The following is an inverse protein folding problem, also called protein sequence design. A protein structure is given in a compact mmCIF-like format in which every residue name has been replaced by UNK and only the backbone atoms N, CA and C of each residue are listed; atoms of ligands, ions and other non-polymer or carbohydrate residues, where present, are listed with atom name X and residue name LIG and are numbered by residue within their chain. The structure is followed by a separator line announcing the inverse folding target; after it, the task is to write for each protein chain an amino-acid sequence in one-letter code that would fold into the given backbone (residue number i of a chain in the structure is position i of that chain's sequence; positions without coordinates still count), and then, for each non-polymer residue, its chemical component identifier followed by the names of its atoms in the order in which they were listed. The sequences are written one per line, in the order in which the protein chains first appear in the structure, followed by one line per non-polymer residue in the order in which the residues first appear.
data_IF_058902515850
#
_entry.id   IF_058902515850
#
_cell.length_a   1.000
_cell.length_b   1.000
_cell.length_c   1.000
_cell.angle_alpha   90.00
_cell.angle_beta   90.00
_cell.angle_gamma   90.00
#
_symmetry.space_group_name_H-M   'P 1'
#
loop_
_entity.id
_entity.type
_entity.pdbx_description
1 polymer ?
#
# COMPACT_ATOMS: atom_id res chain seq x y z
N UNK A 1 -4.66 1.76 -14.81
CA UNK A 1 -5.10 2.55 -14.01
C UNK A 1 -3.88 2.55 -13.08
N UNK A 2 -3.27 1.27 -12.43
CA UNK A 2 -2.51 0.67 -11.36
C UNK A 2 -1.49 1.34 -11.14
N UNK A 3 -0.35 1.31 -12.49
CA UNK A 3 0.83 1.80 -12.81
C UNK A 3 1.03 3.89 -12.83
N UNK A 4 -0.50 4.24 -12.93
CA UNK A 4 -0.17 5.84 -13.18
C UNK A 4 -0.23 6.11 -11.85
N UNK A 5 -1.26 5.17 -10.29
CA UNK A 5 -1.28 5.70 -9.10
C UNK A 5 0.48 5.54 -8.46
N UNK A 6 0.52 4.12 -8.72
CA UNK A 6 2.02 4.12 -7.92
C UNK A 6 2.65 5.13 -8.80
N UNK A 7 3.06 5.09 -9.49
CA UNK A 7 4.41 5.76 -10.13
C UNK A 7 3.92 7.37 -9.36
N UNK A 8 2.96 7.49 -9.45
CA UNK A 8 2.83 9.15 -8.70
C UNK A 8 2.59 9.44 -7.19
N UNK A 9 2.54 8.29 -6.43
CA UNK A 9 3.05 7.56 -5.38
C UNK A 9 4.49 7.93 -4.84
N UNK A 10 5.20 7.48 -5.63
CA UNK A 10 6.84 6.89 -5.83
C UNK A 10 7.52 8.03 -5.47
N UNK A 11 6.86 9.42 -6.72
CA UNK A 11 7.28 10.50 -6.42
C UNK A 11 7.06 11.24 -5.56
N UNK A 12 5.83 10.96 -5.11
CA UNK A 12 5.35 11.82 -3.70
C UNK A 12 6.63 11.47 -2.46
N UNK A 13 6.45 10.10 -2.63
CA UNK A 13 7.33 9.92 -1.40
C UNK A 13 9.22 10.29 -1.67
N UNK A 14 9.58 10.02 -3.01
CA UNK A 14 11.02 10.27 -2.95
C UNK A 14 11.33 11.89 -3.01
N UNK A 15 9.83 13.21 -3.41
CA UNK A 15 9.90 13.96 -3.05
C UNK A 15 10.43 14.77 -1.50
N UNK A 16 9.47 13.91 -0.97
CA UNK A 16 8.88 14.41 0.90
C UNK A 16 10.30 13.74 1.10
N UNK A 17 10.97 12.74 0.82
CA UNK A 17 12.29 12.09 1.66
C UNK A 17 13.61 13.25 1.08
N UNK A 18 13.18 14.16 0.41
CA UNK A 18 14.10 15.20 -0.15
C UNK A 18 14.21 16.99 0.39
N UNK A 19 12.59 16.90 0.75
CA UNK A 19 12.06 18.36 1.18
C UNK A 19 10.89 17.76 2.13
N UNK A 20 10.76 17.93 2.96
CA UNK A 20 9.96 17.35 3.62
C UNK A 20 8.49 18.58 4.00
N UNK A 21 9.09 20.10 3.64
CA UNK A 21 8.06 21.45 3.91
C UNK A 21 7.59 21.41 2.61
N UNK A 22 7.85 20.86 1.47
CA UNK A 22 7.32 20.93 0.32
C UNK A 22 5.60 20.08 0.11
N UNK A 23 4.70 20.99 0.23
CA UNK A 23 3.42 20.82 0.11
C UNK A 23 2.95 19.61 -0.49
N UNK A 24 1.77 19.18 -0.64
CA UNK A 24 1.37 18.09 -1.57
C UNK A 24 1.55 18.70 -3.20
N UNK A 25 1.84 17.81 -3.95
CA UNK A 25 2.09 18.40 -5.54
C UNK A 25 0.73 18.79 -6.28
N UNK A 26 0.30 20.42 -6.19
CA UNK A 26 -0.96 20.84 -6.89
C UNK A 26 -1.16 19.60 -8.06
N UNK A 27 -2.65 19.30 -7.61
CA UNK A 27 -3.70 18.60 -8.74
C UNK A 27 -4.00 19.10 -9.80
N UNK A 28 -3.16 19.40 -10.78
CA UNK A 28 -3.03 19.48 -12.56
C UNK A 28 -4.28 18.88 -12.31
N UNK A 29 -5.54 19.35 -13.25
CA UNK A 29 -6.20 18.57 -13.81
C UNK A 29 -5.83 17.48 -14.96
N UNK A 30 -5.87 16.31 -14.56
CA UNK A 30 -5.20 14.56 -15.36
C UNK A 30 -6.38 13.69 -15.58
N UNK A 31 -7.33 13.82 -14.46
CA UNK A 31 -8.13 12.62 -14.51
C UNK A 31 -7.94 11.53 -13.79
N UNK A 32 -6.40 12.15 -12.55
CA UNK A 32 -5.95 11.22 -11.57
C UNK A 32 -6.21 11.64 -10.21
N UNK A 33 -7.61 11.33 -9.40
CA UNK A 33 -7.73 11.23 -7.93
C UNK A 33 -6.70 11.85 -6.99
N UNK A 34 -7.04 12.67 -6.03
CA UNK A 34 -6.00 13.74 -5.37
C UNK A 34 -5.55 12.56 -4.67
N UNK A 35 -4.07 13.25 -4.22
CA UNK A 35 -3.42 12.51 -3.11
C UNK A 35 -4.02 12.95 -1.82
N UNK A 36 -4.30 12.40 -0.83
CA UNK A 36 -4.56 13.15 0.61
C UNK A 36 -3.82 12.18 1.66
N UNK A 37 -3.68 13.01 2.59
CA UNK A 37 -2.92 12.90 3.97
C UNK A 37 -3.48 12.54 4.92
N UNK A 38 -3.18 11.41 6.10
CA UNK A 38 -3.67 11.00 7.03
C UNK A 38 -2.22 11.17 8.41
N UNK A 39 -2.26 11.51 9.17
CA UNK A 39 -1.66 11.75 10.75
C UNK A 39 -1.83 10.38 11.58
N UNK A 40 -2.78 10.30 11.67
CA UNK A 40 -3.11 9.38 12.60
C UNK A 40 -3.61 7.58 12.75
N UNK A 41 -3.60 6.92 13.53
CA UNK A 41 -4.67 5.54 13.35
C UNK A 41 -5.65 6.25 13.59
N UNK A 42 -6.55 7.72 14.05
CA UNK A 42 -7.65 7.85 14.81
C UNK A 42 -8.38 8.63 12.81
N UNK A 43 -7.40 8.95 12.08
CA UNK A 43 -7.97 9.47 10.99
C UNK A 43 -8.33 8.38 9.71
N UNK A 44 -7.75 6.91 10.15
CA UNK A 44 -8.16 5.93 9.14
C UNK A 44 -9.63 5.64 9.15
N UNK A 45 -10.35 5.40 9.92
CA UNK A 45 -11.51 4.65 10.20
C UNK A 45 -12.25 5.67 9.20
N UNK A 46 -12.25 7.03 9.67
CA UNK A 46 -13.49 8.12 9.05
C UNK A 46 -13.16 7.94 7.37
N UNK A 47 -11.69 7.88 7.05
CA UNK A 47 -11.15 7.42 5.39
C UNK A 47 -12.13 6.47 5.03
N UNK A 48 -11.79 5.17 5.71
CA UNK A 48 -12.12 4.11 4.95
C UNK A 48 -13.86 3.98 5.03
N UNK A 49 -14.55 4.52 5.94
CA UNK A 49 -15.86 4.76 5.86
C UNK A 49 -16.27 5.75 4.81
N UNK A 50 -15.48 6.32 4.27
CA UNK A 50 -15.87 7.45 3.12
C UNK A 50 -15.66 6.41 2.04
N UNK A 51 -14.29 5.36 1.81
CA UNK A 51 -14.85 4.27 0.51
C UNK A 51 -15.54 3.80 0.23
N UNK A 52 -17.09 3.57 1.16
CA UNK A 52 -18.22 2.94 0.72
C UNK A 52 -18.98 3.76 0.29
N UNK A 53 -19.05 5.35 0.97
CA UNK A 53 -19.93 6.47 -0.13
C UNK A 53 -20.05 6.23 -1.08
N UNK A 54 -17.97 6.85 -1.60
CA UNK A 54 -17.97 6.77 -3.12
C UNK A 54 -17.63 6.10 -4.29
N UNK A 55 -18.27 5.10 -3.55
CA UNK A 55 -18.18 3.68 -4.82
C UNK A 55 -19.36 4.11 -5.24
N UNK A 56 -20.06 4.54 -5.29
CA UNK A 56 -21.44 4.45 -5.57
C UNK A 56 -22.45 2.95 -6.16
N UNK A 57 -22.21 2.21 -6.04
CA UNK A 57 -22.18 0.73 -6.15
C UNK A 57 -23.01 -0.08 -5.17
N UNK A 58 -23.67 0.99 -3.83
CA UNK A 58 -23.93 0.14 -2.66
C UNK A 58 -22.87 -0.85 -1.66
N UNK A 59 -23.08 -1.40 -0.59
CA UNK A 59 -22.10 -1.85 0.46
C UNK A 59 -21.88 -3.66 0.00
N UNK A 60 -21.26 -3.67 -0.83
CA UNK A 60 -20.88 -5.39 -1.14
C UNK A 60 -19.27 -5.74 -0.94
N UNK A 61 -19.33 -7.42 -0.62
CA UNK A 61 -18.26 -7.75 0.00
C UNK A 61 -17.19 -7.40 -0.25
N UNK A 62 -16.87 -7.44 -1.92
CA UNK A 62 -15.67 -6.57 -2.15
C UNK A 62 -15.37 -5.38 -1.74
N UNK A 63 -15.87 -4.77 -1.44
CA UNK A 63 -16.09 -3.22 -1.01
C UNK A 63 -15.81 -3.03 0.54
N UNK A 64 -16.22 -4.16 1.42
CA UNK A 64 -15.78 -4.36 2.79
C UNK A 64 -14.29 -4.68 2.92
N UNK A 65 -13.99 -6.11 1.81
CA UNK A 65 -12.74 -6.40 2.02
C UNK A 65 -11.92 -4.96 1.76
N UNK A 66 -12.35 -4.46 0.85
CA UNK A 66 -11.36 -3.05 0.14
C UNK A 66 -11.33 -1.95 1.33
N UNK A 67 -12.12 -2.10 2.41
CA UNK A 67 -11.94 -1.15 3.42
C UNK A 67 -11.01 -1.83 4.58
N UNK A 68 -11.02 -3.13 4.68
CA UNK A 68 -10.11 -3.81 5.86
C UNK A 68 -8.99 -3.88 4.67
N UNK A 69 -8.32 -3.60 3.34
CA UNK A 69 -7.20 -3.51 2.99
C UNK A 69 -6.46 -2.46 3.01
N UNK A 70 -7.45 -1.39 3.05
CA UNK A 70 -7.22 0.12 3.19
C UNK A 70 -6.75 0.27 4.81
N UNK A 71 -7.36 -0.15 5.56
CA UNK A 71 -7.33 0.06 7.14
C UNK A 71 -5.83 -0.31 7.38
N UNK A 72 -5.57 -1.87 6.87
CA UNK A 72 -4.45 -2.57 7.14
C UNK A 72 -3.01 -2.12 6.54
N UNK A 73 -3.33 -1.76 5.75
CA UNK A 73 -1.90 -0.49 4.74
C UNK A 73 -1.79 0.65 5.38
N UNK A 74 -3.33 1.12 5.87
CA UNK A 74 -3.09 2.46 6.33
C UNK A 74 -2.51 2.59 7.77
N UNK A 75 -2.90 1.72 8.90
CA UNK A 75 -2.14 1.14 10.30
C UNK A 75 -0.69 1.03 9.77
N UNK A 76 -0.02 0.13 8.71
CA UNK A 76 1.21 -0.08 8.78
C UNK A 76 2.13 1.64 8.32
N UNK A 77 1.58 1.89 7.56
CA UNK A 77 2.04 3.27 7.38
C UNK A 77 2.44 4.37 8.78
N UNK A 78 1.34 3.95 9.55
CA UNK A 78 1.65 4.83 10.61
C UNK A 78 2.49 4.40 12.07
N UNK A 79 1.70 3.33 12.04
CA UNK A 79 2.55 2.27 12.96
C UNK A 79 3.90 2.02 13.05
N UNK A 80 4.81 1.86 11.53
CA UNK A 80 6.02 1.33 10.97
C UNK A 80 6.43 1.94 10.85
N UNK A 81 5.97 2.97 9.94
CA UNK A 81 7.13 4.10 9.06
C UNK A 81 8.04 4.79 10.16
N UNK A 82 7.83 4.97 11.55
CA UNK A 82 8.56 6.26 11.43
C UNK A 82 8.21 7.33 11.22
N UNK A 83 7.40 7.74 10.71
CA UNK A 83 7.12 8.82 9.85
C UNK A 83 6.03 9.60 10.80
N UNK A 84 5.42 10.38 10.63
CA UNK A 84 4.52 11.02 11.24
C UNK A 84 3.44 11.16 10.31
N UNK A 85 3.05 10.70 9.38
CA UNK A 85 2.04 10.99 8.14
C UNK A 85 2.24 9.32 7.43
N UNK A 86 0.81 9.20 6.54
CA UNK A 86 0.62 8.63 5.40
C UNK A 86 0.45 9.50 4.13
N UNK A 87 0.04 8.96 3.23
CA UNK A 87 -0.16 9.73 1.97
C UNK A 87 -1.51 8.03 1.74
N UNK A 88 -2.41 8.77 0.98
CA UNK A 88 -3.51 7.92 0.05
C UNK A 88 -3.83 8.13 -1.36
N UNK A 89 -4.28 7.81 -2.03
CA UNK A 89 -5.25 7.86 -3.44
C UNK A 89 -6.34 7.04 -2.98
N UNK A 90 -7.52 7.28 -3.32
CA UNK A 90 -8.75 6.23 -3.16
C UNK A 90 -9.24 6.73 -5.11
N UNK A 91 -9.60 5.55 -5.80
CA UNK A 91 -10.56 5.86 -7.00
C UNK A 91 -11.49 4.59 -7.29
N UNK A 92 -13.03 4.85 -7.63
CA UNK A 92 -13.64 4.12 -7.97
C UNK A 92 -13.48 4.37 -9.71
N UNK A 93 -13.41 3.69 -10.43
CA UNK A 93 -13.57 3.98 -12.30
C UNK A 93 -13.96 2.55 -12.85
N UNK A 94 -15.13 2.87 -14.19
CA UNK A 94 -15.60 1.69 -15.17
C UNK A 94 -13.91 1.01 -15.91
N UNK A 95 -13.40 0.35 -15.75
CA UNK A 95 -12.65 -0.66 -16.64
C UNK A 95 -13.24 -1.53 -17.56
N UNK A 96 -14.47 -1.89 -17.19
CA UNK A 96 -14.54 -3.33 -17.83
C UNK A 96 -16.25 -2.93 -17.78
N UNK A 97 -16.56 -3.27 -18.66
CA UNK A 97 -18.68 -3.04 -18.43
C UNK A 97 -19.09 -4.36 -17.78
N UNK A 98 -19.62 -3.69 -16.94
CA UNK A 98 -20.47 -4.51 -15.71
C UNK A 98 -19.64 -4.47 -14.85
N UNK A 99 -18.76 -3.95 -14.74
CA UNK A 99 -17.72 -3.95 -13.33
C UNK A 99 -17.22 -2.23 -13.02
N UNK A 100 -17.21 -1.95 -11.28
CA UNK A 100 -16.57 -0.93 -11.47
C UNK A 100 -15.09 -1.05 -10.81
N UNK A 101 -13.89 -0.75 -11.06
CA UNK A 101 -12.65 -1.32 -10.70
C UNK A 101 -11.97 -0.30 -9.61
N UNK A 102 -12.10 -0.35 -8.42
CA UNK A 102 -11.72 0.44 -7.49
C UNK A 102 -9.87 0.07 -7.20
N UNK A 103 -9.34 1.15 -6.71
CA UNK A 103 -7.99 1.17 -6.64
C UNK A 103 -7.98 2.01 -5.39
N UNK A 104 -6.66 1.81 -4.39
CA UNK A 104 -6.25 2.06 -2.88
C UNK A 104 -5.06 2.11 -3.37
N UNK A 105 -4.60 3.41 -3.05
CA UNK A 105 -3.09 3.65 -2.86
C UNK A 105 -2.50 3.74 -1.77
N UNK A 106 -1.90 3.64 -0.75
CA UNK A 106 -1.07 4.42 0.57
C UNK A 106 0.47 4.28 0.11
N UNK A 107 0.61 4.97 0.75
CA UNK A 107 2.05 5.60 1.04
C UNK A 107 2.80 5.71 1.85
N UNK A 108 4.26 5.79 2.79
CA UNK A 108 4.43 6.37 4.08
C UNK A 108 6.21 7.25 3.38
N UNK A 109 6.50 7.91 3.65
CA UNK A 109 8.02 8.17 3.76
C UNK A 109 8.69 7.87 4.92
N UNK A 110 8.35 6.68 5.56
CA UNK A 110 9.03 6.20 6.95
C UNK A 110 10.49 5.20 6.23
N UNK A 111 10.84 4.39 7.01
CA UNK A 111 12.11 3.05 6.99
C UNK A 111 11.72 2.46 5.64
N UNK A 112 10.73 2.11 5.63
CA UNK A 112 10.18 1.01 4.63
C UNK A 112 9.96 -0.28 5.25
N UNK A 113 9.57 -1.31 4.43
CA UNK A 113 9.45 -2.90 5.09
C UNK A 113 10.64 -3.86 5.43
N UNK A 114 11.88 -3.22 4.58
CA UNK A 114 12.83 -4.02 4.57
C UNK A 114 13.64 -3.57 5.75
N UNK A 115 13.47 -2.52 6.17
CA UNK A 115 14.65 -1.74 7.39
C UNK A 115 13.55 -2.25 8.74
N UNK A 116 12.61 -1.99 8.45
CA UNK A 116 11.38 -2.17 9.93
C UNK A 116 11.35 -3.91 10.16
N UNK A 117 11.12 -4.73 9.01
CA UNK A 117 11.72 -6.06 9.52
C UNK A 117 13.13 -6.52 10.18
N UNK A 118 14.19 -5.93 9.53
CA UNK A 118 15.28 -6.11 10.18
C UNK A 118 15.54 -5.94 11.71
N UNK A 119 14.63 -4.79 12.14
CA UNK A 119 14.38 -4.58 13.56
C UNK A 119 14.86 -5.75 14.58
N UNK A 120 13.40 -6.90 13.87
CA UNK A 120 13.58 -8.29 14.54
C UNK A 120 14.79 -9.15 14.13
N UNK A 121 15.94 -10.11 15.51
CA UNK A 121 17.00 -10.40 14.90
C UNK A 121 16.83 -11.74 14.38
N UNK A 122 15.66 -12.17 14.46
CA UNK A 122 15.30 -13.13 13.27
C UNK A 122 15.22 -13.40 12.02
N UNK A 123 14.87 -12.20 11.44
CA UNK A 123 14.67 -11.62 10.03
C UNK A 123 15.94 -10.68 9.49
N UNK A 124 17.11 -10.34 10.70
CA UNK A 124 18.03 -9.33 10.48
C UNK A 124 19.02 -10.02 8.94
N UNK A 125 19.06 -11.13 8.90
CA UNK A 125 19.92 -11.77 7.97
C UNK A 125 19.15 -11.70 6.62
N UNK A 126 18.26 -11.47 6.27
CA UNK A 126 17.13 -11.78 4.77
C UNK A 126 17.74 -10.63 3.77
N UNK A 127 18.88 -11.37 3.16
CA UNK A 127 19.76 -10.54 1.94
C UNK A 127 19.42 -9.65 1.17
N UNK A 128 18.05 -9.26 0.59
CA UNK A 128 17.77 -8.41 0.04
C UNK A 128 16.32 -7.79 0.38
N UNK A 129 16.10 -6.91 -0.80
CA UNK A 129 14.79 -6.00 0.03
C UNK A 129 13.92 -6.58 -0.39
N UNK A 130 13.41 -7.21 -1.73
CA UNK A 130 12.61 -7.78 -2.32
C UNK A 130 11.95 -9.00 -1.53
N UNK A 131 13.42 -10.20 -1.35
CA UNK A 131 13.29 -11.45 -0.53
C UNK A 131 11.94 -10.68 1.35
N UNK A 132 12.66 -9.49 1.32
CA UNK A 132 12.42 -9.21 2.81
C UNK A 132 10.71 -8.54 2.86
N UNK A 133 10.22 -7.53 1.63
CA UNK A 133 9.14 -7.45 1.25
C UNK A 133 8.03 -8.99 1.27
N UNK A 134 8.51 -9.89 0.74
CA UNK A 134 7.79 -11.03 0.11
C UNK A 134 7.40 -11.94 1.65
N UNK A 135 8.56 -11.69 2.52
CA UNK A 135 8.73 -12.57 3.92
C UNK A 135 7.75 -11.92 4.64
N UNK A 136 7.68 -10.07 4.29
CA UNK A 136 7.03 -9.66 5.72
C UNK A 136 4.86 -10.10 4.88
N UNK A 137 4.63 -10.30 3.67
CA UNK A 137 3.19 -10.54 3.39
C UNK A 137 3.30 -12.54 4.34
N UNK A 138 4.51 -12.93 4.85
CA UNK A 138 4.15 -14.38 5.44
C UNK A 138 3.30 -13.86 6.73
N UNK A 139 2.48 -14.83 7.15
CA UNK A 139 1.43 -14.73 8.32
C UNK A 139 2.88 -15.00 9.76
N UNK A 140 2.22 -14.17 10.55
CA UNK A 140 2.96 -13.73 11.85
C UNK A 140 4.24 -13.07 11.85
N UNK A 141 4.67 -12.90 10.10
CA UNK A 141 6.01 -11.86 10.04
C UNK A 141 5.90 -10.54 10.70
N UNK A 142 6.70 -10.13 11.65
CA UNK A 142 6.67 -8.46 12.02
C UNK A 142 7.94 -8.17 12.14
N UNK A 143 8.49 -6.75 12.25
CA UNK A 143 9.30 -6.66 13.13
C UNK A 143 9.17 -6.16 14.25
N UNK A 144 8.45 -6.26 15.10
CA UNK A 144 8.12 -6.33 16.40
C UNK A 144 8.70 -7.18 17.33
N UNK A 145 8.20 -8.44 16.82
CA UNK A 145 8.77 -9.61 17.12
C UNK A 145 7.53 -10.44 18.19
N UNK A 146 6.53 -9.09 18.40
CA UNK A 146 5.21 -9.47 19.21
C UNK A 146 4.40 -10.94 18.58
N UNK A 147 3.96 -11.48 19.09
CA UNK A 147 3.49 -12.68 18.74
C UNK A 147 2.31 -12.94 18.20
N UNK A 148 1.23 -11.76 18.32
CA UNK A 148 0.50 -11.59 17.67
C UNK A 148 0.35 -10.08 16.93
N UNK A 149 1.56 -9.83 16.65
CA UNK A 149 1.45 -9.15 15.35
C UNK A 149 1.77 -9.65 14.05
N UNK A 150 2.10 -9.10 12.65
CA UNK A 150 2.16 -9.17 11.59
C UNK A 150 0.78 -10.15 11.00
N UNK A 151 -0.18 -9.35 10.94
CA UNK A 151 -1.10 -10.33 10.25
C UNK A 151 -2.00 -9.53 9.22
N UNK A 152 -1.66 -8.34 9.54
CA UNK A 152 -2.18 -7.07 8.44
C UNK A 152 -1.78 -7.39 6.52
N UNK A 153 -0.11 -7.80 6.23
CA UNK A 153 0.40 -7.92 5.45
C UNK A 153 -0.20 -9.43 4.44
N UNK A 154 -0.52 -10.15 5.29
CA UNK A 154 -1.04 -11.35 5.01
C UNK A 154 -2.41 -11.70 4.69
N UNK A 155 -2.79 -10.45 5.72
CA UNK A 155 -4.87 -10.74 4.97
C UNK A 155 -4.76 -9.88 3.98
N UNK A 156 -4.30 -8.61 3.59
CA UNK A 156 -3.88 -8.04 2.38
C UNK A 156 -3.99 -8.73 1.08
N UNK A 157 -2.62 -9.72 1.41
CA UNK A 157 -2.36 -10.63 0.20
C UNK A 157 -3.24 -11.92 -0.52
N UNK A 158 -4.25 -12.42 0.97
CA UNK A 158 -4.90 -13.22 1.02
C UNK A 158 -6.46 -13.31 0.25
N UNK A 159 -7.04 -11.44 0.71
CA UNK A 159 -8.07 -10.73 0.44
C UNK A 159 -7.77 -10.33 -1.21
N UNK A 160 -6.12 -10.36 -1.74
CA UNK A 160 -6.11 -9.64 -3.32
C UNK A 160 -6.43 -11.14 -4.26
N UNK A 161 -5.73 -12.27 -3.67
CA UNK A 161 -5.70 -13.71 -4.42
C UNK A 161 -7.26 -13.88 -4.02
N UNK A 162 -8.17 -14.18 -3.34
CA UNK A 162 -9.40 -14.54 -3.11
C UNK A 162 -10.45 -13.71 -3.94
N UNK A 163 -10.19 -12.66 -4.21
CA UNK A 163 -11.19 -11.55 -5.22
C UNK A 163 -10.45 -11.49 -6.60
N UNK A 164 -9.36 -11.79 -6.69
CA UNK A 164 -8.85 -11.95 -8.34
C UNK A 164 -8.25 -10.48 -8.53
N UNK A 165 -7.91 -9.93 -7.20
CA UNK A 165 -7.25 -8.20 -7.74
C UNK A 165 -6.11 -8.43 -7.85
N UNK A 166 -5.34 -7.27 -7.88
CA UNK A 166 -3.92 -7.11 -7.66
C UNK A 166 -3.06 -6.24 -6.83
N UNK A 167 -2.48 -6.89 -5.79
CA UNK A 167 -1.26 -5.75 -4.91
C UNK A 167 0.13 -5.45 -5.77
N UNK A 168 0.45 -4.15 -5.67
CA UNK A 168 2.26 -3.96 -5.80
C UNK A 168 2.78 -3.16 -4.45
N UNK A 169 3.81 -4.19 -4.19
CA UNK A 169 4.12 -2.98 -2.85
C UNK A 169 5.81 -2.61 -3.29
N UNK A 170 5.93 -1.52 -3.28
CA UNK A 170 7.30 -0.96 -3.42
C UNK A 170 7.85 -0.29 -2.28
N UNK A 171 8.78 -1.09 -1.78
CA UNK A 171 9.67 -0.60 -0.66
C UNK A 171 11.12 -0.93 -0.37
N UNK A 172 11.88 0.39 -0.51
CA UNK A 172 13.24 0.52 -0.51
C UNK A 172 14.07 0.13 -2.42
N UNK A 173 14.82 -0.97 -2.35
CA UNK A 173 15.45 -1.21 -3.52
C UNK A 173 14.30 -2.37 -3.86
N UNK A 174 13.38 -2.80 -3.33
CA UNK A 174 12.48 -3.99 -3.43
C UNK A 174 11.30 -3.77 -3.92
N UNK A 175 10.31 -4.91 -4.58
CA UNK A 175 8.92 -4.55 -5.53
C UNK A 175 8.57 -6.09 -5.57
N UNK A 176 7.06 -6.46 -4.74
CA UNK A 176 6.27 -7.44 -5.26
C UNK A 176 4.85 -7.34 -5.63
N UNK A 177 4.95 -7.94 -6.65
CA UNK A 177 3.41 -7.50 -7.18
C UNK A 177 2.57 -9.23 -6.49
N UNK A 178 1.23 -9.31 -6.35
CA UNK A 178 0.52 -10.16 -6.26
C UNK A 178 -0.93 -10.27 -6.77
N UNK A 179 -1.18 -11.52 -7.29
CA UNK A 179 -2.33 -11.50 -7.99
C UNK A 179 -2.67 -13.05 -7.81
N UNK A 180 -4.46 -13.45 -8.69
CA UNK A 180 -4.65 -14.58 -8.48
C UNK A 180 -3.80 -15.52 -9.42
N UNK A 181 -3.04 -15.21 -10.27
CA UNK A 181 -1.51 -15.89 -10.87
C UNK A 181 -0.36 -16.48 -10.15
N UNK A 182 0.07 -15.73 -8.66
CA UNK A 182 0.46 -15.66 -7.94
C UNK A 182 1.76 -14.49 -7.58
N UNK A 183 2.94 -14.56 -7.71
CA UNK A 183 3.94 -13.81 -6.93
C UNK A 183 4.65 -13.80 -7.65
N UNK A 184 5.20 -12.33 -8.06
CA UNK A 184 6.32 -11.51 -8.42
C UNK A 184 7.38 -10.61 -7.97
N UNK A 185 8.31 -11.21 -7.32
CA UNK A 185 9.49 -10.81 -6.39
C UNK A 185 10.31 -10.06 -7.58
N UNK A 186 10.32 -8.62 -7.50
CA UNK A 186 11.26 -7.73 -8.52
C UNK A 186 12.46 -7.02 -7.38
N UNK A 187 13.74 -7.36 -7.65
CA UNK A 187 14.89 -6.43 -7.11
C UNK A 187 15.05 -5.36 -8.02
N UNK A 188 15.27 -3.89 -7.66
CA UNK A 188 16.03 -3.23 -8.22
C UNK A 188 17.71 -3.28 -8.30
N UNK A 189 18.55 -2.82 -9.34
CA UNK A 189 20.08 -2.91 -8.82
C UNK A 189 20.41 -2.00 -7.52
N UNK A 190 21.32 -2.93 -7.34
CA UNK A 190 22.09 -1.56 -6.24
C UNK A 190 22.19 -0.45 -6.43
N UNK A 191 22.16 1.26 -6.24
CA UNK A 191 22.20 2.28 -6.37
C UNK A 191 20.94 2.80 -7.20
N UNK A 192 20.08 2.18 -8.19
CA UNK A 192 18.72 3.11 -8.21
C UNK A 192 17.86 4.08 -7.16
N UNK A 193 17.44 4.69 -7.87
CA UNK A 193 16.36 5.56 -7.13
C UNK A 193 15.99 4.84 -5.84
N UNK A 194 15.85 4.22 -4.73
CA UNK A 194 15.33 3.40 -3.49
C UNK A 194 14.86 4.25 -3.30
N UNK A 195 12.96 4.32 -2.64
CA UNK A 195 12.37 4.37 -2.01
C UNK A 195 12.59 4.64 -0.54
N UNK A 196 12.65 5.74 0.59
CA UNK A 196 12.60 5.43 1.96
C UNK A 196 11.82 4.85 2.62
N UNK A 197 10.86 5.23 1.90
CA UNK A 197 9.54 4.55 2.65
C UNK A 197 8.45 3.41 1.62
N UNK A 198 7.49 3.07 2.04
CA UNK A 198 6.96 2.22 1.10
C UNK A 198 5.68 2.94 0.49
N UNK A 199 5.34 2.04 -0.69
CA UNK A 199 4.04 2.23 -1.33
C UNK A 199 3.39 1.21 -1.95
N UNK A 200 2.43 1.10 -1.43
CA UNK A 200 1.39 -0.16 -1.88
C UNK A 200 0.00 0.20 -2.91
N UNK A 201 -0.14 -0.44 -3.59
CA UNK A 201 -1.00 -0.37 -4.57
C UNK A 201 -1.79 -1.23 -4.69
N UNK A 202 -3.35 -1.36 -4.54
CA UNK A 202 -4.28 -2.19 -4.82
C UNK A 202 -5.23 -1.61 -5.69
N UNK A 203 -5.61 -2.90 -6.43
CA UNK A 203 -6.95 -3.03 -7.35
C UNK A 203 -7.89 -4.01 -7.01
N UNK A 204 -9.06 -4.01 -7.30
CA UNK A 204 -10.02 -4.57 -7.66
C UNK A 204 -11.61 -4.42 -7.88
N UNK A 205 -11.98 -5.36 -8.64
CA UNK A 205 -13.19 -5.10 -9.46
C UNK A 205 -14.55 -5.78 -9.06
N UNK A 206 -15.34 -4.17 -8.49
CA UNK A 206 -16.80 -5.06 -8.22
C UNK A 206 -17.74 -5.47 -9.34
N UNK A 207 -18.69 -6.18 -9.29
CA UNK A 207 -19.18 -5.90 -9.72
C UNK A 207 -20.61 -5.13 -10.24
N UNK A 208 -21.36 -4.40 -10.82
CA UNK A 208 -22.51 -3.62 -10.69
C UNK A 208 -24.12 -3.84 -11.49
#
# INVERSE_FOLDING_TARGET
MHSKTLRRLSRLVAQQAKDPVVGLPADIDTGIPPIMRFESVDDVEPIANNLELESGTGLTATLVEMVGVFYELALNAVEHSRWTAGYYVIRAGSNIVGSVQHTVGIADCGIGIPASLRHNPVFADVPNDADAIALATELHVTGTGEAHRGIGLDHVVSVVKSLGGNLTIVSAGGSLEVNAGGEMIKSSPAGSDQLAGTVAVVTMSVPV
#
